data_IF_198218869626
#
_entry.id   IF_198218869626
#
_cell.length_a   1.000
_cell.length_b   1.000
_cell.length_c   1.000
_cell.angle_alpha   90.00
_cell.angle_beta   90.00
_cell.angle_gamma   90.00
#
_symmetry.space_group_name_H-M   'P 1'
#
loop_
_entity.id
_entity.type
_entity.pdbx_description
1 polymer ?
#
# COMPACT_ATOMS: atom_id res chain seq x y z
N UNK A 1 10.79 12.11 7.33
CA UNK A 1 12.00 11.20 6.79
C UNK A 1 12.40 11.16 5.46
N UNK A 2 13.55 10.59 5.37
CA UNK A 2 14.13 10.23 4.43
C UNK A 2 13.65 9.31 3.42
N UNK A 3 13.24 9.63 2.33
CA UNK A 3 12.54 8.44 1.31
C UNK A 3 13.41 7.51 0.34
N UNK A 4 14.25 6.76 1.45
CA UNK A 4 15.14 5.56 0.78
C UNK A 4 14.92 4.03 0.78
N UNK A 5 14.39 3.51 -0.27
CA UNK A 5 14.20 2.16 -0.55
C UNK A 5 15.07 1.11 0.42
N UNK A 6 16.11 1.40 0.12
CA UNK A 6 17.05 0.56 0.36
C UNK A 6 16.98 0.51 1.75
N UNK A 7 17.16 1.59 2.93
CA UNK A 7 17.12 2.00 4.30
C UNK A 7 15.69 1.00 4.66
N UNK A 8 14.38 1.63 4.00
CA UNK A 8 13.28 1.36 3.92
C UNK A 8 13.16 -0.82 4.03
N UNK A 9 14.01 -1.11 3.03
CA UNK A 9 13.93 -2.67 3.01
C UNK A 9 14.79 -3.44 4.27
N UNK A 10 15.88 -2.71 5.13
CA UNK A 10 16.36 -3.48 6.20
C UNK A 10 15.33 -3.19 7.87
N UNK A 11 15.07 -1.97 7.80
CA UNK A 11 13.31 -2.10 8.35
C UNK A 11 12.22 -2.87 8.53
N UNK A 12 11.60 -2.92 7.12
CA UNK A 12 10.82 -4.15 6.67
C UNK A 12 11.34 -5.24 7.36
N UNK A 13 12.21 -5.70 6.65
CA UNK A 13 13.18 -6.72 7.04
C UNK A 13 13.10 -7.47 8.45
N UNK A 14 13.84 -6.58 9.28
CA UNK A 14 13.84 -6.42 10.48
C UNK A 14 12.06 -6.44 11.24
N UNK A 15 11.19 -6.03 10.88
CA UNK A 15 9.98 -5.76 11.26
C UNK A 15 9.24 -7.12 11.24
N UNK A 16 9.29 -7.57 9.80
CA UNK A 16 8.36 -8.98 9.26
C UNK A 16 9.23 -9.92 9.99
N UNK A 17 10.62 -9.90 10.39
CA UNK A 17 11.48 -11.03 11.00
C UNK A 17 11.04 -11.19 12.37
N UNK A 18 10.32 -9.83 13.11
CA UNK A 18 9.54 -10.12 14.44
C UNK A 18 8.63 -10.91 14.04
N UNK A 19 7.71 -10.89 13.20
CA UNK A 19 6.36 -11.92 12.75
C UNK A 19 6.56 -12.79 12.30
N UNK A 20 8.07 -13.52 12.47
CA UNK A 20 8.78 -14.34 12.00
C UNK A 20 8.44 -14.90 10.27
N UNK A 21 8.12 -14.01 9.91
CA UNK A 21 8.13 -13.78 7.79
C UNK A 21 9.33 -13.72 7.57
N UNK A 22 9.49 -14.56 6.23
CA UNK A 22 11.10 -14.29 5.64
C UNK A 22 10.75 -13.43 4.41
N UNK A 23 11.58 -13.66 3.58
CA UNK A 23 11.49 -11.98 2.57
C UNK A 23 10.62 -12.76 1.59
N UNK A 24 10.25 -13.92 1.21
CA UNK A 24 9.59 -14.20 0.08
C UNK A 24 8.04 -14.10 0.69
N UNK A 25 7.51 -14.22 2.18
CA UNK A 25 6.31 -13.88 2.78
C UNK A 25 5.98 -12.35 3.22
N UNK A 26 6.85 -11.52 3.03
CA UNK A 26 7.14 -10.35 3.22
C UNK A 26 6.65 -9.53 1.45
N UNK A 27 7.56 -10.15 0.80
CA UNK A 27 6.95 -9.57 -0.75
C UNK A 27 5.57 -10.06 -1.33
N UNK A 28 4.82 -11.44 -0.85
CA UNK A 28 3.95 -11.52 -0.80
C UNK A 28 2.67 -11.23 -0.31
N UNK A 29 2.91 -10.35 0.65
CA UNK A 29 1.95 -9.82 1.81
C UNK A 29 1.87 -8.44 1.53
N UNK A 30 2.90 -7.74 1.54
CA UNK A 30 2.82 -6.20 0.80
C UNK A 30 2.47 -6.46 -0.85
N UNK A 31 2.77 -7.10 -1.62
CA UNK A 31 2.51 -6.94 -3.06
C UNK A 31 0.48 -7.81 -3.13
N UNK A 32 0.86 -8.53 -2.25
CA UNK A 32 -1.05 -9.13 -2.29
C UNK A 32 -1.79 -7.88 -1.32
N UNK A 33 -1.33 -7.79 -0.40
CA UNK A 33 -2.16 -6.88 0.21
C UNK A 33 -2.37 -5.52 -0.43
N UNK A 34 -1.42 -4.58 -1.13
CA UNK A 34 -1.46 -3.82 -1.79
C UNK A 34 -2.19 -3.81 -3.86
N UNK A 35 -2.57 -4.83 -4.02
CA UNK A 35 -3.00 -5.16 -4.43
C UNK A 35 -4.95 -4.95 -4.28
N UNK A 36 -5.21 -4.66 -3.76
CA UNK A 36 -6.42 -3.71 -2.97
C UNK A 36 -6.51 -2.76 -2.56
N UNK A 37 -7.68 -2.05 -2.60
CA UNK A 37 -7.96 -0.61 -2.09
C UNK A 37 -7.06 0.59 -2.54
N UNK A 38 -7.07 1.42 -1.60
CA UNK A 38 -6.17 3.01 -1.47
C UNK A 38 -6.15 3.16 0.24
N UNK A 39 -4.78 4.20 -0.10
CA UNK A 39 -5.13 5.25 1.06
C UNK A 39 -5.43 6.70 0.61
N UNK A 40 -6.28 7.18 2.22
CA UNK A 40 -6.75 8.63 1.42
C UNK A 40 -6.15 9.45 2.88
N UNK A 41 -5.42 9.98 2.34
CA UNK A 41 -4.33 11.78 2.31
C UNK A 41 -4.58 12.96 2.08
N UNK A 42 -6.23 13.15 2.43
CA UNK A 42 -6.68 13.96 1.73
C UNK A 42 -5.99 15.47 2.56
N UNK A 43 -5.98 15.85 3.72
CA UNK A 43 -4.86 16.36 4.43
C UNK A 43 -3.89 15.97 5.58
N UNK A 44 -3.25 16.89 6.00
CA UNK A 44 -2.70 16.84 7.28
C UNK A 44 -3.24 16.35 8.70
N UNK A 45 -2.24 14.41 8.62
CA UNK A 45 -2.99 14.15 9.69
C UNK A 45 -2.79 13.98 11.10
N UNK A 46 -1.59 14.97 11.28
CA UNK A 46 -0.90 15.65 12.61
C UNK A 46 -2.07 16.79 13.01
N UNK A 47 -2.45 17.69 11.98
CA UNK A 47 -3.47 18.58 12.05
C UNK A 47 -4.76 18.27 12.22
N UNK A 48 -5.67 17.33 11.33
CA UNK A 48 -6.82 17.44 11.26
C UNK A 48 -7.49 15.63 12.06
N UNK A 49 -6.91 14.75 12.13
CA UNK A 49 -6.96 13.37 12.53
C UNK A 49 -7.13 13.51 13.91
N UNK A 50 -8.30 13.21 14.72
CA UNK A 50 -8.51 12.87 15.69
C UNK A 50 -8.07 11.81 16.79
N UNK A 51 -8.31 11.47 18.01
CA UNK A 51 -7.69 10.41 18.49
C UNK A 51 -7.72 9.29 17.93
N UNK A 52 -6.90 8.02 18.02
CA UNK A 52 -7.13 6.79 17.68
C UNK A 52 -8.72 5.93 17.94
N UNK A 53 -8.83 5.10 16.88
CA UNK A 53 -9.88 4.73 17.17
C UNK A 53 -10.35 3.79 17.71
N UNK A 54 -9.14 3.33 19.07
CA UNK A 54 -9.00 2.60 20.09
C UNK A 54 -10.38 3.01 20.92
N UNK A 55 -10.91 2.59 21.44
CA UNK A 55 -12.31 3.09 22.33
C UNK A 55 -13.08 4.12 21.32
N UNK A 56 -13.63 4.42 20.35
CA UNK A 56 -14.24 4.70 19.34
C UNK A 56 -15.53 3.80 19.42
N UNK A 57 -16.72 4.64 19.07
CA UNK A 57 -17.72 3.90 19.02
C UNK A 57 -18.27 3.14 17.36
N UNK A 58 -18.54 2.12 17.19
CA UNK A 58 -18.24 1.10 16.24
C UNK A 58 -18.72 1.77 14.59
N UNK A 59 -19.51 2.80 14.91
CA UNK A 59 -19.73 3.50 13.70
C UNK A 59 -18.86 4.41 13.14
N UNK A 60 -17.52 4.79 14.01
CA UNK A 60 -16.08 5.39 13.43
C UNK A 60 -15.54 4.41 13.58
N UNK A 61 -15.51 3.06 13.90
CA UNK A 61 -14.04 2.26 13.93
C UNK A 61 -14.54 1.59 11.99
N UNK A 62 -13.31 1.55 11.28
CA UNK A 62 -13.41 0.85 10.15
C UNK A 62 -13.23 1.96 9.05
N UNK A 63 -13.35 2.77 9.12
CA UNK A 63 -13.56 3.81 7.52
C UNK A 63 -12.59 4.99 7.92
N UNK A 64 -11.21 4.91 8.90
CA UNK A 64 -10.80 5.64 9.06
C UNK A 64 -11.10 6.22 10.37
N UNK A 65 -9.79 6.82 10.91
CA UNK A 65 -9.92 8.15 11.69
C UNK A 65 -10.76 8.86 11.88
N UNK A 66 -11.57 9.32 12.87
CA UNK A 66 -12.42 10.93 12.55
C UNK A 66 -11.24 11.48 12.51
N UNK A 67 -11.84 12.73 11.39
CA UNK A 67 -11.16 14.02 11.04
C UNK A 67 -11.84 15.03 11.29
N UNK A 68 -11.46 15.73 11.18
CA UNK A 68 -12.08 17.46 10.99
C UNK A 68 -12.10 18.37 9.62
N UNK A 69 -11.11 17.51 8.78
CA UNK A 69 -10.74 18.35 7.31
C UNK A 69 -12.39 18.11 6.86
N UNK A 70 -12.80 19.14 6.49
CA UNK A 70 -14.14 19.28 5.40
C UNK A 70 -15.18 18.62 5.94
N UNK A 71 -15.65 17.64 5.36
CA UNK A 71 -16.86 16.98 5.79
C UNK A 71 -16.41 16.00 6.12
N UNK A 72 -15.21 15.27 6.38
CA UNK A 72 -14.44 14.18 7.23
C UNK A 72 -14.70 13.02 6.39
N UNK A 73 -15.21 12.85 5.04
CA UNK A 73 -16.14 11.63 4.62
C UNK A 73 -15.34 11.89 3.19
N UNK A 74 -15.79 10.55 2.45
CA UNK A 74 -15.49 10.37 0.97
C UNK A 74 -14.40 11.08 0.71
N UNK A 75 -14.49 12.03 0.10
CA UNK A 75 -12.90 12.77 -0.90
C UNK A 75 -12.47 13.70 0.63
N UNK A 76 -12.66 13.61 1.37
CA UNK A 76 -12.11 14.39 2.63
C UNK A 76 -11.35 13.43 3.63
N UNK A 77 -11.59 12.25 3.48
CA UNK A 77 -11.14 10.86 4.32
C UNK A 77 -9.69 10.94 4.29
N UNK A 78 -9.22 10.58 5.68
CA UNK A 78 -7.67 10.74 6.15
C UNK A 78 -7.59 9.17 6.90
N UNK A 79 -7.03 8.12 6.19
CA UNK A 79 -6.63 7.26 7.08
C UNK A 79 -4.55 7.14 7.11
N UNK A 80 -4.26 8.22 6.27
CA UNK A 80 -2.79 7.99 6.46
C UNK A 80 -2.61 9.50 5.74
N UNK A 81 -0.67 9.48 6.16
CA UNK A 81 -0.60 11.11 5.19
C UNK A 81 -0.70 10.52 3.49
N UNK A 82 -0.55 9.29 2.90
CA UNK A 82 -0.60 9.05 1.57
C UNK A 82 -1.92 8.98 1.25
N UNK A 83 -1.91 9.21 -0.05
CA UNK A 83 -3.12 9.23 -1.15
C UNK A 83 -2.42 8.66 -2.42
N UNK A 84 -3.72 7.92 -2.64
CA UNK A 84 -3.69 6.91 -4.04
C UNK A 84 -3.99 5.70 -3.54
N UNK A 85 -4.12 4.32 -4.74
CA UNK A 85 -4.15 3.34 -5.22
C UNK A 85 -2.91 2.63 -5.68
N UNK A 86 -2.52 1.27 -5.53
CA UNK A 86 -1.26 0.69 -6.08
C UNK A 86 -1.04 0.30 -7.58
N UNK A 87 -2.93 -0.05 -7.96
CA UNK A 87 -3.27 -0.74 -8.93
C UNK A 87 -4.48 -0.42 -9.47
N UNK A 88 -4.41 -0.25 -11.02
CA UNK A 88 -5.69 -0.09 -11.86
C UNK A 88 -6.96 -0.83 -11.66
N UNK A 89 -6.91 -1.44 -10.82
CA UNK A 89 -7.82 -2.40 -10.50
C UNK A 89 -8.14 -2.44 -8.81
N UNK A 90 -8.20 -1.76 -7.82
CA UNK A 90 -8.30 -1.90 -6.51
C UNK A 90 -8.91 -2.34 -5.93
N UNK A 91 -10.18 -2.91 -6.78
CA UNK A 91 -11.56 -4.22 -5.71
C UNK A 91 -11.02 -5.17 -6.26
N UNK A 92 -9.97 -5.74 -6.90
CA UNK A 92 -10.08 -7.19 -7.70
C UNK A 92 -8.47 -7.80 -7.39
N UNK A 93 -8.16 -8.79 -7.52
CA UNK A 93 -7.14 -9.85 -7.47
C UNK A 93 -6.56 -9.77 -8.85
N UNK A 94 -5.34 -9.24 -9.11
CA UNK A 94 -4.28 -9.43 -10.61
C UNK A 94 -2.84 -9.21 -9.98
N UNK A 95 -1.96 -9.31 -11.25
CA UNK A 95 -0.88 -9.00 -10.76
C UNK A 95 -0.48 -7.53 -10.71
N UNK A 96 -1.02 -6.73 -11.33
CA UNK A 96 -0.92 -5.38 -11.87
C UNK A 96 0.08 -4.42 -11.06
N UNK A 97 -0.33 -4.89 -9.54
CA UNK A 97 1.17 -4.41 -8.67
C UNK A 97 2.37 -4.65 -9.65
N UNK A 98 2.79 -6.31 -9.36
CA UNK A 98 4.34 -6.21 -10.14
C UNK A 98 4.32 -5.36 -11.29
N UNK A 99 3.00 -5.29 -12.27
CA UNK A 99 3.14 -4.68 -13.76
C UNK A 99 3.35 -3.41 -13.71
N UNK A 100 2.49 -2.79 -13.26
CA UNK A 100 3.01 -0.74 -12.67
C UNK A 100 4.03 -0.99 -11.62
N UNK A 101 4.67 -1.72 -10.82
CA UNK A 101 6.08 -1.57 -10.22
C UNK A 101 7.32 -1.46 -10.95
N UNK A 102 7.16 -2.53 -12.25
CA UNK A 102 7.97 -3.10 -12.60
C UNK A 102 8.11 -2.52 -14.18
N UNK A 103 7.00 -1.58 -14.41
CA UNK A 103 6.74 -1.25 -15.79
C UNK A 103 6.80 0.64 -16.43
N UNK A 104 7.16 1.24 -15.04
CA UNK A 104 7.77 2.40 -14.90
C UNK A 104 8.71 2.83 -14.45
N UNK A 105 9.46 4.38 -14.79
CA UNK A 105 9.87 4.65 -14.00
C UNK A 105 9.54 5.71 -12.85
N UNK A 106 10.16 6.11 -11.70
CA UNK A 106 9.20 6.60 -10.66
C UNK A 106 9.89 8.23 -10.26
N UNK A 107 9.03 8.95 -9.41
CA UNK A 107 9.42 9.99 -8.94
C UNK A 107 8.82 10.28 -7.59
N UNK A 108 9.35 10.88 -7.01
CA UNK A 108 9.01 11.20 -6.25
C UNK A 108 8.39 12.47 -5.65
N UNK A 109 7.31 12.46 -4.89
CA UNK A 109 5.89 13.63 -4.68
C UNK A 109 5.84 13.75 -3.42
N UNK A 110 4.92 14.88 -3.20
CA UNK A 110 4.29 14.75 -1.89
C UNK A 110 2.82 14.42 -2.27
N UNK A 111 2.29 13.74 -1.36
CA UNK A 111 0.84 13.63 -1.63
C UNK A 111 0.02 14.86 -0.77
N UNK A 112 -1.27 15.16 -1.13
CA UNK A 112 -2.27 16.64 -0.33
C UNK A 112 -1.52 16.75 1.34
N UNK A 113 -1.31 15.70 1.81
CA UNK A 113 -1.18 15.79 3.47
C UNK A 113 0.31 15.84 3.24
N UNK A 114 1.30 16.65 2.24
CA UNK A 114 2.68 16.51 2.52
C UNK A 114 3.73 15.19 2.55
N UNK A 115 2.97 13.72 3.09
CA UNK A 115 3.52 12.43 2.92
C UNK A 115 4.47 12.55 1.63
N UNK A 116 5.77 11.84 1.77
CA UNK A 116 6.38 11.64 0.62
C UNK A 116 5.58 9.88 0.20
N UNK A 117 5.61 10.38 -1.08
CA UNK A 117 4.77 8.67 -2.18
C UNK A 117 5.76 8.82 -3.19
N UNK A 118 5.50 7.75 -4.25
CA UNK A 118 5.75 7.70 -5.67
C UNK A 118 5.12 7.69 -6.22
N UNK A 119 5.30 8.00 -7.77
CA UNK A 119 4.40 8.66 -8.90
C UNK A 119 5.21 7.59 -10.03
N UNK A 120 4.09 7.46 -11.00
CA UNK A 120 4.88 6.55 -12.10
C UNK A 120 5.06 7.85 -13.29
N UNK A 121 6.30 7.56 -13.94
CA UNK A 121 6.91 8.89 -14.86
C UNK A 121 5.83 8.53 -16.10
N UNK A 122 4.95 9.69 -16.80
CA UNK A 122 3.81 9.44 -18.04
C UNK A 122 2.77 8.10 -18.05
N UNK A 123 2.17 7.63 -16.70
CA UNK A 123 1.50 6.55 -16.88
C UNK A 123 0.60 6.11 -18.31
N UNK A 124 0.47 5.15 -18.67
CA UNK A 124 -0.98 4.89 -19.66
C UNK A 124 -2.18 4.78 -18.62
N UNK A 125 -2.81 5.18 -20.02
CA UNK A 125 -4.57 5.11 -19.09
C UNK A 125 -4.78 4.42 -18.61
N UNK A 126 -4.35 3.14 -19.45
CA UNK A 126 -5.12 1.90 -18.46
C UNK A 126 -4.25 1.38 -17.55
N UNK A 127 -3.35 2.12 -17.12
CA UNK A 127 -2.56 2.04 -15.75
C UNK A 127 -2.69 3.02 -14.97
N UNK A 128 -3.64 3.64 -14.97
CA UNK A 128 -4.01 4.93 -14.07
C UNK A 128 -5.65 3.97 -13.48
N UNK A 129 -5.72 4.46 -11.98
CA UNK A 129 -6.81 3.76 -10.72
C UNK A 129 -8.13 4.83 -11.32
N UNK A 130 -9.36 4.35 -11.18
CA UNK A 130 -10.33 5.04 -10.82
C UNK A 130 -10.28 6.12 -9.28
N UNK A 131 -10.88 7.15 -9.75
CA UNK A 131 -10.94 8.08 -8.65
C UNK A 131 -12.17 6.79 -7.77
N UNK A 132 -11.89 7.20 -6.73
CA UNK A 132 -12.93 6.37 -5.42
C UNK A 132 -14.14 6.76 -5.36
N UNK A 133 -14.49 8.19 -5.54
CA UNK A 133 -15.83 9.23 -5.36
C UNK A 133 -16.13 9.62 -6.04
N UNK A 134 -15.78 9.80 -7.76
CA UNK A 134 -15.88 10.22 -8.86
C UNK A 134 -15.77 9.22 -9.77
N UNK A 135 -16.14 8.16 -10.55
CA UNK A 135 -16.28 7.14 -11.57
C UNK A 135 -15.95 7.90 -12.99
N UNK A 136 -15.87 8.97 -13.23
CA UNK A 136 -15.89 9.74 -14.25
C UNK A 136 -14.12 9.85 -14.40
N UNK A 137 -13.29 9.91 -13.69
CA UNK A 137 -12.37 10.45 -13.11
C UNK A 137 -11.57 9.33 -13.00
N UNK A 138 -9.81 9.67 -13.36
CA UNK A 138 -8.76 8.40 -12.99
C UNK A 138 -7.99 9.45 -12.48
N UNK A 139 -7.10 8.77 -11.52
CA UNK A 139 -6.22 9.42 -10.70
C UNK A 139 -4.79 8.49 -11.55
N UNK A 140 -3.28 8.81 -10.89
CA UNK A 140 -2.20 7.69 -10.95
C UNK A 140 -2.35 6.91 -10.09
N UNK A 141 -1.84 5.89 -10.10
CA UNK A 141 -1.45 4.82 -9.25
C UNK A 141 -0.05 5.45 -8.28
N UNK A 142 0.52 4.96 -6.87
CA UNK A 142 0.86 5.17 -6.52
C UNK A 142 1.90 4.32 -6.06
N UNK A 143 3.59 4.38 -5.40
CA UNK A 143 3.85 3.39 -4.64
C UNK A 143 4.39 4.41 -3.48
N UNK A 144 4.49 3.14 -2.24
CA UNK A 144 5.36 4.15 -1.19
C UNK A 144 6.44 3.79 -1.02
N UNK A 145 7.59 4.26 -0.43
CA UNK A 145 8.88 3.68 -0.33
C UNK A 145 9.40 2.39 0.02
N UNK A 146 8.23 1.92 0.91
CA UNK A 146 8.51 0.44 1.43
C UNK A 146 8.02 -0.97 -0.07
N UNK A 147 7.28 0.00 -1.22
CA UNK A 147 6.73 -0.69 -2.03
C UNK A 147 8.24 -0.15 -3.43
N UNK A 148 8.51 0.78 -2.97
CA UNK A 148 10.00 0.99 -4.10
C UNK A 148 11.04 0.03 -3.38
N UNK A 149 11.07 -0.37 -2.30
CA UNK A 149 11.82 -1.24 -1.54
C UNK A 149 12.06 -2.57 -2.39
N UNK A 150 10.84 -3.24 -2.58
CA UNK A 150 10.61 -4.65 -2.95
C UNK A 150 11.08 -4.45 -4.37
N UNK A 151 11.36 -3.36 -5.27
CA UNK A 151 11.86 -3.13 -6.36
C UNK A 151 13.30 -3.43 -6.38
N UNK A 152 13.58 -2.48 -5.41
CA UNK A 152 15.50 -1.46 -5.10
C UNK A 152 16.08 -2.58 -4.75
N UNK A 153 15.73 -3.28 -3.13
CA UNK A 153 16.37 -4.30 -2.49
C UNK A 153 17.01 -5.87 -3.24
N UNK A 154 18.33 -5.93 -3.34
CA UNK A 154 18.37 -7.17 -4.37
C UNK A 154 17.70 -8.26 -4.33
N UNK A 155 17.53 -8.44 -2.81
CA UNK A 155 17.01 -10.33 -2.63
C UNK A 155 15.43 -10.00 -2.51
N UNK A 156 14.67 -8.85 -1.94
CA UNK A 156 13.54 -8.46 -2.41
C UNK A 156 13.18 -8.41 -3.78
N UNK A 157 13.80 -7.88 -4.61
CA UNK A 157 13.68 -7.93 -5.94
C UNK A 157 13.81 -9.26 -7.02
N UNK A 158 14.45 -10.20 -6.54
CA UNK A 158 14.52 -11.70 -7.13
C UNK A 158 12.87 -12.48 -7.05
N UNK A 159 12.59 -12.09 -5.40
CA UNK A 159 10.96 -12.56 -5.66
C UNK A 159 10.05 -11.78 -6.02
N UNK A 160 10.15 -10.91 -6.15
CA UNK A 160 9.12 -9.87 -7.02
C UNK A 160 9.07 -10.17 -8.65
N UNK A 161 10.48 -10.14 -9.00
CA UNK A 161 10.10 -10.78 -10.15
C UNK A 161 9.90 -12.14 -10.14
N UNK A 162 9.74 -12.80 -9.50
CA UNK A 162 9.70 -14.41 -9.86
C UNK A 162 7.74 -14.30 -9.64
N UNK A 163 7.49 -13.58 -8.85
CA UNK A 163 5.90 -13.58 -8.57
C UNK A 163 5.26 -12.83 -9.73
N UNK A 164 6.38 -11.45 -10.61
CA UNK A 164 5.59 -11.15 -11.74
C UNK A 164 6.02 -12.09 -12.61
N UNK A 165 6.93 -13.21 -13.17
CA UNK A 165 6.55 -13.76 -14.26
C UNK A 165 5.59 -15.11 -13.98
N UNK A 166 5.52 -15.12 -12.65
CA UNK A 166 4.78 -16.60 -12.29
C UNK A 166 3.22 -16.30 -11.43
N UNK A 167 2.24 -15.40 -11.79
CA UNK A 167 1.13 -15.28 -10.68
C UNK A 167 0.39 -16.04 -10.26
N UNK A 168 0.55 -17.52 -10.62
CA UNK A 168 0.42 -17.84 -9.75
C UNK A 168 1.04 -18.56 -8.38
N UNK A 169 2.32 -19.01 -8.47
CA UNK A 169 3.21 -18.75 -7.68
C UNK A 169 2.87 -17.48 -6.03
N UNK A 170 2.55 -16.34 -6.91
CA UNK A 170 2.55 -15.09 -5.95
C UNK A 170 0.83 -15.61 -5.35
N UNK A 171 -0.43 -15.62 -6.28
CA UNK A 171 -1.37 -16.16 -5.28
C UNK A 171 -1.12 -17.09 -4.34
N UNK A 172 -0.68 -17.99 -4.54
CA UNK A 172 -0.35 -19.13 -3.89
C UNK A 172 0.43 -18.51 -2.40
N UNK A 173 1.26 -18.23 -2.52
CA UNK A 173 2.27 -17.20 -1.56
C UNK A 173 1.78 -16.46 -0.74
N UNK A 174 0.76 -15.72 -1.19
CA UNK A 174 0.42 -14.43 -0.30
C UNK A 174 -1.21 -14.95 0.36
N UNK A 175 -1.56 -15.97 0.17
CA UNK A 175 -2.54 -16.78 0.32
C UNK A 175 -2.05 -17.70 1.74
N UNK A 176 -0.67 -18.20 1.80
CA UNK A 176 0.02 -18.93 2.76
C UNK A 176 0.81 -17.22 4.07
N UNK A 177 0.96 -16.93 3.16
CA UNK A 177 1.62 -15.71 4.67
C UNK A 177 -0.05 -14.84 4.62
N UNK A 178 -0.86 -15.00 4.09
CA UNK A 178 -2.05 -14.05 4.94
C UNK A 178 -2.35 -15.09 5.96
N UNK A 179 -2.64 -15.99 5.65
CA UNK A 179 -3.04 -17.28 6.77
C UNK A 179 -2.48 -17.57 7.70
N UNK A 180 -0.77 -17.35 7.78
CA UNK A 180 0.28 -17.17 8.45
C UNK A 180 0.29 -16.22 9.75
N UNK A 181 -0.44 -14.68 8.98
CA UNK A 181 -0.12 -13.39 9.74
C UNK A 181 -1.89 -13.72 11.44
N UNK A 182 -2.57 -13.89 10.13
CA UNK A 182 -4.06 -14.23 11.15
C UNK A 182 -3.50 -14.98 12.18
N UNK A 183 -3.17 -15.93 11.83
CA UNK A 183 -2.95 -17.43 12.97
C UNK A 183 -2.40 -17.04 14.21
N UNK A 184 -0.92 -16.00 13.91
CA UNK A 184 -0.20 -15.25 14.51
C UNK A 184 -1.04 -14.23 15.91
N UNK A 185 -2.24 -13.65 15.30
CA UNK A 185 -2.43 -12.46 16.10
C UNK A 185 -3.59 -13.12 16.06
N UNK A 186 -4.37 -14.33 16.01
CA UNK A 186 -5.14 -14.39 16.70
C UNK A 186 -4.94 -15.68 18.25
N UNK A 187 -3.45 -15.74 18.37
CA UNK A 187 -3.04 -16.40 19.48
C UNK A 187 -3.37 -17.90 19.68
N UNK A 188 -3.41 -18.64 18.50
CA UNK A 188 -3.60 -19.46 17.99
C UNK A 188 -2.12 -21.00 18.44
N UNK A 189 -1.35 -21.26 19.22
CA UNK A 189 -0.80 -21.77 19.32
C UNK A 189 -0.48 -23.10 18.18
#
# INVERSE_FOLDING_TARGET
>A
GNPDPLASAKDIRETFARMAMNDEETVALTAGGHTFGKSHGAADPDTYVGPEPEGAPMEEMGLGWKNSYETGKGGHTITSGIEGAWTANPTQWDNGYFDILFGYEWELVKSPAGAYQWHPINPKDEDMAPDAHDSSKKVTTMMTTADMAMREDPEYRKVSKRFHENPDQFADAFARAWVKVLHRDNGRK
#
